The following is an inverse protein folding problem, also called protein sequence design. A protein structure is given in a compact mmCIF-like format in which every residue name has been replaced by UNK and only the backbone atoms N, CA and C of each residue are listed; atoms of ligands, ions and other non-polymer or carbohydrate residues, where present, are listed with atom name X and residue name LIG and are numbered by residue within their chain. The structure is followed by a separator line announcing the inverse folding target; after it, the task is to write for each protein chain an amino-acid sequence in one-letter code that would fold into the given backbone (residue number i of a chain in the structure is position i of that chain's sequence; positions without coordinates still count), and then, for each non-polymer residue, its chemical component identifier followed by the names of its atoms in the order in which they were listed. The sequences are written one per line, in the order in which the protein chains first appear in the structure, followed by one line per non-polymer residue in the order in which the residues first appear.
data_IF_653344761058
#
_entry.id   IF_653344761058
#
_cell.length_a   1.000
_cell.length_b   1.000
_cell.length_c   1.000
_cell.angle_alpha   90.00
_cell.angle_beta   90.00
_cell.angle_gamma   90.00
#
_symmetry.space_group_name_H-M   'P 1'
#
loop_
_entity.id
_entity.type
_entity.pdbx_description
1 polymer ?
#
# COMPACT_ATOMS: atom_id res chain seq x y z
N UNK A 1 -12.72 -5.41 5.84
CA UNK A 1 -11.66 -6.38 6.18
C UNK A 1 -10.58 -5.61 4.45
N UNK A 2 -9.53 -5.08 4.43
CA UNK A 2 -9.12 -4.98 4.01
C UNK A 2 -7.63 -5.48 3.36
N UNK A 3 -7.26 -6.68 2.85
CA UNK A 3 -5.49 -7.18 2.57
C UNK A 3 -5.45 -7.29 1.14
N UNK A 4 -4.06 -7.40 1.17
CA UNK A 4 -3.43 -7.56 0.02
C UNK A 4 -2.55 -8.08 -0.35
N UNK A 5 -2.01 -8.77 -1.16
CA UNK A 5 -0.50 -9.30 -0.88
C UNK A 5 -0.15 -9.06 -2.51
N UNK A 6 0.88 -8.27 -2.52
CA UNK A 6 1.60 -7.91 -4.36
C UNK A 6 2.98 -8.72 -3.74
N UNK A 7 3.00 -9.40 -5.19
CA UNK A 7 4.60 -10.00 -5.59
C UNK A 7 4.91 -8.93 -6.94
N UNK A 8 6.20 -8.50 -7.10
CA UNK A 8 6.97 -7.74 -7.56
C UNK A 8 8.24 -7.34 -7.82
N UNK A 9 8.68 -6.58 -9.01
CA UNK A 9 10.31 -6.31 -8.91
C UNK A 9 10.00 -5.16 -8.77
N UNK A 10 11.08 -4.35 -7.56
CA UNK A 10 11.24 -2.83 -7.75
C UNK A 10 11.90 -2.07 -9.17
N UNK A 11 10.94 -1.45 -9.70
CA UNK A 11 11.48 -0.81 -10.73
C UNK A 11 12.70 0.21 -10.35
N UNK A 12 12.36 0.88 -9.15
CA UNK A 12 13.42 2.49 -9.18
C UNK A 12 13.78 2.21 -7.93
N UNK A 13 14.81 2.86 -7.54
CA UNK A 13 15.34 3.20 -6.27
C UNK A 13 14.07 3.56 -4.97
N UNK A 14 14.06 3.34 -4.29
CA UNK A 14 13.04 3.91 -2.91
C UNK A 14 13.23 4.94 -2.69
N UNK A 15 11.93 5.73 -2.86
CA UNK A 15 11.99 7.19 -2.56
C UNK A 15 11.34 7.14 -1.10
N UNK A 16 12.25 7.70 -0.44
CA UNK A 16 12.01 7.93 1.31
C UNK A 16 11.35 9.84 1.43
N UNK A 17 10.73 9.85 2.18
CA UNK A 17 10.17 11.54 2.84
C UNK A 17 9.77 11.39 4.00
N UNK A 18 10.11 11.90 4.87
CA UNK A 18 9.54 12.35 5.71
C UNK A 18 7.96 13.48 5.80
N UNK A 19 6.98 12.75 6.02
CA UNK A 19 6.23 14.11 6.17
C UNK A 19 6.22 15.19 7.45
N UNK A 20 5.01 16.62 6.77
CA UNK A 20 5.35 17.51 7.64
C UNK A 20 4.44 17.04 9.43
N UNK A 21 4.01 16.39 8.91
CA UNK A 21 4.29 15.12 10.82
C UNK A 21 5.33 14.66 11.36
N UNK A 22 6.21 14.75 10.48
CA UNK A 22 7.62 13.81 11.32
C UNK A 22 7.29 12.44 11.01
N UNK A 23 6.22 11.81 10.57
CA UNK A 23 6.03 10.45 9.85
C UNK A 23 7.09 9.94 8.77
N UNK A 24 8.47 9.01 8.77
CA UNK A 24 9.14 8.29 8.08
C UNK A 24 7.94 7.66 6.81
N UNK A 25 8.01 7.87 5.48
CA UNK A 25 7.39 7.11 4.14
C UNK A 25 8.78 6.15 3.70
N UNK A 26 8.61 5.30 3.11
CA UNK A 26 8.96 4.72 1.97
C UNK A 26 8.22 4.32 0.68
N UNK A 27 8.81 4.98 -0.51
CA UNK A 27 7.52 4.62 -1.38
C UNK A 27 8.48 3.30 -2.62
N UNK A 28 7.55 2.54 -2.84
CA UNK A 28 8.23 1.75 -4.10
C UNK A 28 7.17 2.04 -5.18
N UNK A 29 7.58 1.34 -6.74
CA UNK A 29 6.66 1.53 -7.90
C UNK A 29 6.93 -0.21 -8.17
N UNK A 30 6.55 -1.51 -7.95
CA UNK A 30 6.34 -2.81 -7.76
C UNK A 30 5.63 -2.77 -9.62
N UNK A 31 6.90 -3.30 -10.66
CA UNK A 31 6.43 -4.14 -11.85
C UNK A 31 6.10 -5.56 -11.70
N UNK A 32 4.84 -5.63 -11.58
CA UNK A 32 3.79 -7.29 -11.00
C UNK A 32 3.67 -7.76 -12.35
N UNK A 33 4.62 -8.78 -13.10
CA UNK A 33 4.34 -9.40 -14.42
C UNK A 33 3.37 -10.79 -14.06
N UNK A 34 2.20 -10.71 -14.91
CA UNK A 34 1.10 -11.66 -15.28
C UNK A 34 1.83 -12.39 -16.32
N UNK A 35 1.44 -14.02 -16.44
CA UNK A 35 2.43 -14.46 -17.46
C UNK A 35 1.20 -14.45 -18.54
N UNK A 36 0.12 -14.21 -18.68
CA UNK A 36 -0.70 -13.24 -19.74
C UNK A 36 -1.01 -12.27 -20.06
N UNK A 37 -0.80 -10.95 -19.17
CA UNK A 37 -0.61 -9.62 -19.51
C UNK A 37 0.67 -9.34 -19.47
N UNK A 38 0.33 -7.61 -19.95
CA UNK A 38 1.53 -6.90 -19.90
C UNK A 38 1.63 -6.24 -18.46
N UNK A 39 2.70 -6.29 -18.08
CA UNK A 39 3.31 -5.77 -16.42
C UNK A 39 2.84 -4.64 -16.30
N UNK A 40 2.12 -4.86 -14.90
CA UNK A 40 1.37 -3.72 -14.02
C UNK A 40 2.12 -2.84 -13.21
N UNK A 41 2.41 -1.49 -13.04
CA UNK A 41 2.89 -0.63 -11.98
C UNK A 41 2.19 -0.56 -10.49
N UNK A 42 2.36 -1.37 -9.38
CA UNK A 42 1.83 -0.84 -8.69
C UNK A 42 2.52 -0.24 -7.38
N UNK A 43 2.23 0.70 -7.63
CA UNK A 43 2.56 1.70 -6.56
C UNK A 43 2.14 1.25 -4.79
N UNK A 44 3.23 1.19 -3.96
CA UNK A 44 3.19 1.08 -2.77
C UNK A 44 3.70 2.10 -1.94
N UNK A 45 3.33 2.48 -1.12
CA UNK A 45 3.42 3.36 0.88
C UNK A 45 3.68 2.47 1.61
N UNK A 46 4.85 2.69 2.04
CA UNK A 46 5.48 1.93 3.63
C UNK A 46 5.64 2.97 4.60
N UNK A 47 4.41 3.46 5.59
CA UNK A 47 4.78 4.52 6.59
C UNK A 47 5.68 3.59 7.82
N UNK A 48 6.08 4.62 8.41
CA UNK A 48 6.78 4.02 9.70
C UNK A 48 7.73 2.89 9.63
N UNK A 49 8.29 3.04 7.96
CA UNK A 49 9.60 1.54 7.60
C UNK A 49 10.46 0.84 8.66
N UNK A 50 10.82 -0.08 8.39
CA UNK A 50 12.23 -0.18 9.15
C UNK A 50 13.29 0.25 8.18
N UNK A 51 14.41 0.62 9.21
CA UNK A 51 15.77 1.33 8.74
C UNK A 51 16.56 0.46 7.05
N UNK A 52 16.09 -0.73 6.68
CA UNK A 52 16.45 -1.28 5.82
C UNK A 52 15.66 -1.26 4.61
N UNK A 53 14.41 -0.60 4.49
CA UNK A 53 13.64 -0.29 3.83
C UNK A 53 14.27 0.50 2.62
N UNK A 54 15.35 1.61 3.06
CA UNK A 54 15.53 1.78 2.05
C UNK A 54 16.87 1.49 1.15
N UNK A 55 17.61 0.27 1.70
CA UNK A 55 18.62 -0.41 1.04
C UNK A 55 17.79 -1.67 0.53
N UNK A 56 16.37 -1.50 -0.39
CA UNK A 56 15.92 -2.35 -1.24
C UNK A 56 16.81 -1.67 -2.63
N UNK A 57 17.39 -3.15 -3.52
CA UNK A 57 18.00 -2.20 -4.94
C UNK A 57 16.79 -2.68 -6.20
N UNK A 58 16.58 -1.59 -6.80
CA UNK A 58 16.53 -1.52 -8.13
C UNK A 58 16.49 -3.28 -8.69
N UNK A 59 15.32 -4.35 -8.88
CA UNK A 59 15.28 -5.37 -9.81
C UNK A 59 14.93 -6.44 -8.60
N UNK A 60 15.02 -6.18 -7.26
CA UNK A 60 15.19 -7.08 -6.29
C UNK A 60 13.46 -7.38 -6.16
N UNK A 61 13.09 -8.87 -6.07
CA UNK A 61 11.70 -9.28 -6.34
C UNK A 61 10.97 -9.45 -5.31
N UNK A 62 9.79 -8.60 -4.74
CA UNK A 62 9.30 -8.28 -2.90
C UNK A 62 8.30 -8.94 -3.27
N UNK A 63 7.89 -9.37 -1.83
CA UNK A 63 6.37 -9.62 -1.32
C UNK A 63 6.61 -8.31 -0.30
N UNK A 64 4.93 -8.07 -0.67
CA UNK A 64 4.47 -7.04 0.42
C UNK A 64 3.00 -7.01 0.27
N UNK A 65 3.08 -6.92 1.68
CA UNK A 65 1.38 -7.18 2.90
C UNK A 65 1.00 -6.00 3.18
N UNK A 66 -0.36 -5.95 2.60
CA UNK A 66 -0.80 -4.47 2.92
C UNK A 66 -1.94 -4.41 3.04
N UNK A 67 -2.81 -3.00 2.69
CA UNK A 67 -4.23 -2.70 2.41
C UNK A 67 -3.88 -1.81 0.97
N UNK A 68 -5.20 -1.77 0.08
CA UNK A 68 -5.42 -0.78 -1.07
C UNK A 68 -5.93 0.35 -0.46
N UNK A 69 -4.99 1.49 -0.71
CA UNK A 69 -6.07 2.30 -0.59
C UNK A 69 -6.07 3.64 -1.95
N UNK A 70 -7.02 4.20 -1.90
CA UNK A 70 -6.84 5.44 -2.55
C UNK A 70 -7.07 6.55 -1.81
N UNK A 71 -5.72 7.51 -2.38
CA UNK A 71 -5.23 9.03 -1.54
C UNK A 71 -5.79 9.98 -3.00
N UNK A 72 -6.55 11.00 -2.39
CA UNK A 72 -6.42 11.91 -3.05
C UNK A 72 -5.50 13.50 -2.46
N UNK A 73 -5.33 13.80 -3.66
CA UNK A 73 -4.12 15.16 -3.36
C UNK A 73 -4.37 16.06 -4.57
N UNK A 74 -4.03 17.55 -4.08
CA UNK A 74 -3.60 18.54 -5.19
C UNK A 74 -2.92 18.71 -5.83
N UNK A 75 -3.12 19.01 -7.13
CA UNK A 75 -1.41 18.97 -7.97
C UNK A 75 -2.37 19.81 -9.59
N UNK A 76 -0.97 20.57 -9.98
CA UNK A 76 -1.40 21.49 -10.85
C UNK A 76 -2.76 21.79 -11.00
N UNK A 77 -3.60 22.80 -9.47
CA UNK A 77 -5.23 23.18 -9.65
C UNK A 77 -5.89 22.24 -9.77
N UNK A 78 -5.35 21.26 -9.29
CA UNK A 78 -6.81 19.70 -9.66
C UNK A 78 -6.91 18.87 -8.66
N UNK A 79 -7.98 18.17 -8.13
CA UNK A 79 -7.69 17.22 -7.37
C UNK A 79 -7.61 15.74 -8.20
N UNK A 80 -6.49 15.32 -7.57
CA UNK A 80 -5.99 14.02 -8.50
C UNK A 80 -6.08 12.75 -7.67
N UNK A 81 -6.08 11.79 -7.92
CA UNK A 81 -6.40 10.68 -7.04
C UNK A 81 -5.40 9.36 -7.60
N UNK A 82 -4.62 8.70 -6.65
CA UNK A 82 -3.88 7.53 -6.40
C UNK A 82 -3.97 6.05 -6.01
N UNK A 83 -4.64 5.22 -6.39
CA UNK A 83 -4.63 3.75 -5.95
C UNK A 83 -3.54 3.35 -5.51
N UNK A 84 -2.93 2.74 -4.63
CA UNK A 84 -1.74 2.56 -3.83
C UNK A 84 -1.93 1.18 -3.06
N UNK A 85 -1.39 0.39 -2.99
CA UNK A 85 -0.92 -0.46 -1.47
C UNK A 85 -0.15 0.11 -0.37
N UNK A 86 -0.77 0.44 0.74
CA UNK A 86 -0.41 0.91 2.06
C UNK A 86 0.01 -0.52 2.78
N UNK A 87 1.40 -0.92 2.69
CA UNK A 87 2.23 -2.08 3.59
C UNK A 87 2.33 -1.46 4.49
N UNK A 88 2.09 -2.75 5.16
CA UNK A 88 2.37 -3.11 6.79
C UNK A 88 3.72 -4.00 7.01
N UNK A 89 4.27 -4.43 5.71
CA UNK A 89 5.22 -5.34 5.43
C UNK A 89 6.13 -5.37 3.93
N UNK A 90 6.98 -5.30 4.12
CA UNK A 90 7.52 -5.67 2.66
C UNK A 90 9.33 -6.72 2.79
N UNK A 91 8.85 -7.66 2.30
CA UNK A 91 10.52 -8.33 2.11
C UNK A 91 10.83 -8.70 0.53
N UNK A 92 12.12 -9.04 0.58
CA UNK A 92 12.58 -10.02 -0.43
C UNK A 92 12.08 -10.99 -0.37
N UNK A 93 11.57 -11.30 -1.76
CA UNK A 93 11.23 -12.72 -2.29
C UNK A 93 12.12 -14.04 -1.77
N UNK A 94 13.99 -13.80 -1.88
CA UNK A 94 14.61 -14.64 -1.43
C UNK A 94 14.30 -15.11 0.03
N UNK A 95 14.41 -14.03 0.85
CA UNK A 95 13.88 -14.32 2.26
C UNK A 95 12.81 -15.28 2.51
N UNK A 96 12.80 -16.25 2.00
CA UNK A 96 11.70 -17.71 2.37
C UNK A 96 11.20 -17.83 3.20
N UNK A 97 11.67 -18.20 4.45
CA UNK A 97 10.91 -18.05 5.86
C UNK A 97 10.32 -16.94 6.10
N UNK A 98 10.77 -15.85 5.90
CA UNK A 98 9.71 -14.44 6.24
C UNK A 98 8.48 -14.16 5.14
N UNK A 99 8.92 -14.70 3.95
CA UNK A 99 7.75 -15.15 3.00
C UNK A 99 6.63 -16.04 3.36
N UNK A 100 6.92 -17.01 3.81
CA UNK A 100 6.10 -17.94 4.15
C UNK A 100 5.36 -17.55 5.21
N UNK A 101 6.04 -17.04 6.41
CA UNK A 101 5.22 -16.57 7.92
C UNK A 101 4.57 -15.40 7.63
N UNK A 102 4.73 -14.19 6.60
CA UNK A 102 3.62 -13.01 6.57
C UNK A 102 2.45 -13.87 5.25
N UNK A 103 2.87 -14.56 4.37
CA UNK A 103 1.69 -15.27 3.33
C UNK A 103 0.65 -15.99 4.57
N UNK A 104 1.26 -17.04 5.69
CA UNK A 104 0.51 -17.49 6.39
C UNK A 104 -0.23 -16.71 7.43
N UNK A 105 0.14 -16.01 7.89
CA UNK A 105 -0.39 -14.75 8.60
C UNK A 105 -1.82 -14.10 8.06
N UNK A 106 -1.40 -13.30 6.35
CA UNK A 106 -2.26 -13.41 5.80
C UNK A 106 -3.84 -13.50 5.84
N UNK A 107 -3.31 -15.28 5.18
CA UNK A 107 -4.29 -16.32 5.04
C UNK A 107 -5.11 -16.04 6.06
N UNK A 108 -4.44 -16.76 7.67
CA UNK A 108 -5.29 -16.93 8.92
C UNK A 108 -6.16 -15.15 8.98
N UNK A 109 -5.27 -14.44 8.91
CA UNK A 109 -6.41 -12.73 8.63
C UNK A 109 -7.83 -12.88 7.71
N UNK A 110 -7.54 -13.45 6.91
CA UNK A 110 -8.30 -13.86 5.28
C UNK A 110 -9.57 -14.95 5.78
N UNK A 111 -9.33 -16.18 6.71
CA UNK A 111 -10.40 -16.71 7.06
C UNK A 111 -10.93 -16.19 8.01
N UNK A 112 -10.53 -15.89 9.01
CA UNK A 112 -11.03 -14.75 9.97
C UNK A 112 -12.28 -14.15 9.58
N UNK A 113 -12.23 -13.22 8.40
CA UNK A 113 -12.66 -12.45 7.74
C UNK A 113 -14.30 -13.43 7.06
N UNK A 114 -13.20 -15.12 6.50
CA UNK A 114 -14.76 -15.44 5.91
C UNK A 114 -15.62 -15.99 7.12
N UNK A 115 -15.40 -16.28 8.27
CA UNK A 115 -16.07 -16.30 9.16
C UNK A 115 -16.70 -15.13 9.83
N UNK A 116 -16.31 -14.14 10.14
CA UNK A 116 -16.98 -13.11 9.99
C UNK A 116 -17.97 -12.49 9.55
N UNK A 117 -19.18 -12.45 10.14
CA UNK A 117 -20.74 -11.33 9.92
C UNK A 117 -20.27 -10.58 8.99
N UNK A 118 -21.28 -9.82 7.88
CA UNK A 118 -20.73 -8.59 7.18
C UNK A 118 -20.61 -7.72 8.50
N UNK A 119 -19.60 -6.71 8.01
CA UNK A 119 -19.62 -5.46 9.05
C UNK A 119 -20.67 -4.75 7.95
N UNK A 120 -21.99 -3.79 8.27
CA UNK A 120 -22.60 -2.60 7.85
C UNK A 120 -21.60 -1.30 7.18
N UNK A 121 -22.08 -1.23 6.41
CA UNK A 121 -21.10 0.24 5.79
C UNK A 121 -21.30 1.16 6.70
N UNK A 122 -20.33 2.00 7.41
CA UNK A 122 -20.86 3.09 8.52
C UNK A 122 -21.24 4.08 7.51
N UNK A 123 -22.97 4.83 8.19
CA UNK A 123 -23.45 5.52 7.86
C UNK A 123 -22.73 6.63 7.83
N UNK A 124 -22.85 7.45 6.04
CA UNK A 124 -21.80 8.58 5.86
C UNK A 124 -22.46 9.61 6.56
N UNK A 125 -22.23 10.26 7.68
CA UNK A 125 -22.85 11.17 7.66
C UNK A 125 -22.89 12.40 6.69
N UNK A 126 -24.02 12.75 6.31
CA UNK A 126 -23.79 13.98 5.22
C UNK A 126 -22.99 15.50 5.50
N UNK A 127 -22.44 15.31 4.51
CA UNK A 127 -21.93 16.97 4.88
C UNK A 127 -22.79 17.83 4.73
N UNK A 128 -23.65 17.91 5.32
CA UNK A 128 -24.45 19.39 5.40
C UNK A 128 -23.67 20.99 5.53
N UNK A 129 -23.66 21.73 4.75
CA UNK A 129 -23.48 22.89 5.25
C UNK A 129 -22.02 23.59 5.58
N UNK A 130 -21.03 23.30 5.04
CA UNK A 130 -20.34 24.74 4.95
C UNK A 130 -19.59 25.68 4.23
N UNK A 131 -20.23 26.22 3.36
CA UNK A 131 -19.65 27.11 2.46
C UNK A 131 -20.17 28.45 3.14
N UNK A 132 -19.59 28.88 4.26
CA UNK A 132 -19.95 30.42 4.23
C UNK A 132 -18.23 31.49 4.76
N UNK A 133 -18.34 32.44 3.76
CA UNK A 133 -17.36 33.35 3.59
C UNK A 133 -15.83 33.36 3.51
N UNK A 134 -14.84 33.19 2.79
CA UNK A 134 -14.08 34.68 2.91
C UNK A 134 -14.23 35.51 1.34
N UNK A 135 -14.63 36.82 1.27
CA UNK A 135 -14.05 37.88 0.62
C UNK A 135 -12.54 38.19 0.91
#
# INVERSE_FOLDING_TARGET
MNVTVVTGHLTRPPDHRTLPSGEEVVSYDLSVVSPEDRAETVPVAWPAPPPSATQIQVGEALLVVGRVRRRFYRAGGSTQSRTEVVASAVVPLRRRAAVRRLLAEASVALEELASAPPVAPARRKGRAGQVADAS
#
